data_IF_786496508441
#
_entry.id   IF_786496508441
#
_cell.length_a   1.000
_cell.length_b   1.000
_cell.length_c   1.000
_cell.angle_alpha   90.00
_cell.angle_beta   90.00
_cell.angle_gamma   90.00
#
_symmetry.space_group_name_H-M   'P 1'
#
loop_
_entity.id
_entity.type
_entity.pdbx_description
1 polymer ?
#
# COMPACT_ATOMS: atom_id res chain seq x y z
N UNK A 1 -8.45 35.11 -30.49
CA UNK A 1 -9.27 34.03 -29.08
C UNK A 1 -9.41 32.96 -29.76
N UNK A 2 -10.11 32.73 -30.82
CA UNK A 2 -9.98 30.94 -31.41
C UNK A 2 -8.72 30.24 -31.66
N UNK A 3 -8.03 30.85 -32.04
CA UNK A 3 -6.50 30.53 -32.22
C UNK A 3 -5.82 29.22 -30.74
N UNK A 4 -5.64 30.10 -29.66
CA UNK A 4 -4.93 30.27 -28.74
C UNK A 4 -6.09 29.02 -27.89
N UNK A 5 -7.22 28.93 -28.32
CA UNK A 5 -8.15 27.86 -27.51
C UNK A 5 -7.90 26.67 -28.33
N UNK A 6 -7.66 26.56 -29.56
CA UNK A 6 -7.76 25.48 -30.43
C UNK A 6 -6.08 24.63 -29.85
N UNK A 7 -4.84 25.64 -30.10
CA UNK A 7 -3.29 25.28 -29.43
C UNK A 7 -4.28 24.15 -28.04
N UNK A 8 -4.39 25.18 -27.09
CA UNK A 8 -4.82 24.53 -25.53
C UNK A 8 -5.13 22.77 -26.02
N UNK A 9 -6.48 22.87 -26.53
CA UNK A 9 -7.14 21.66 -26.82
C UNK A 9 -6.30 20.94 -27.45
N UNK A 10 -5.61 21.18 -28.51
CA UNK A 10 -4.55 20.00 -29.19
C UNK A 10 -3.70 19.42 -28.19
N UNK A 11 -3.00 20.08 -27.31
CA UNK A 11 -2.09 20.15 -26.43
C UNK A 11 -3.05 19.54 -25.29
N UNK A 12 -3.70 19.60 -24.85
CA UNK A 12 -4.24 18.81 -23.77
C UNK A 12 -4.49 17.06 -24.45
N UNK A 13 -5.16 17.51 -25.58
CA UNK A 13 -5.48 15.50 -26.23
C UNK A 13 -4.09 14.71 -26.46
N UNK A 14 -2.86 15.63 -26.50
CA UNK A 14 -1.67 14.91 -26.49
C UNK A 14 -0.80 14.35 -25.39
N UNK A 15 -1.46 15.48 -24.44
CA UNK A 15 -0.86 14.55 -23.21
C UNK A 15 -2.10 13.58 -22.57
N UNK A 16 -2.93 13.32 -22.81
CA UNK A 16 -4.00 12.65 -22.42
C UNK A 16 -3.79 11.25 -23.59
N UNK A 17 -3.35 11.43 -24.28
CA UNK A 17 -2.59 10.13 -25.54
C UNK A 17 -1.15 9.70 -25.19
N UNK A 18 -0.60 10.42 -24.57
CA UNK A 18 0.40 9.88 -24.24
C UNK A 18 0.53 9.34 -22.46
N UNK A 19 -0.48 9.77 -21.80
CA UNK A 19 -0.97 9.27 -20.34
C UNK A 19 -1.23 8.13 -19.82
N UNK A 20 -2.53 7.95 -21.17
CA UNK A 20 -2.76 6.52 -21.44
C UNK A 20 -1.77 5.51 -22.75
N UNK A 21 -1.37 5.93 -23.21
CA UNK A 21 0.05 4.52 -23.73
C UNK A 21 1.14 4.42 -22.93
N UNK A 22 0.85 5.38 -21.73
CA UNK A 22 2.53 5.13 -20.24
C UNK A 22 1.89 4.20 -19.77
N UNK A 23 0.40 4.30 -19.33
CA UNK A 23 -0.60 2.88 -18.63
C UNK A 23 -0.34 1.61 -19.59
N UNK A 24 -0.44 1.47 -20.49
CA UNK A 24 -0.74 0.50 -21.48
C UNK A 24 0.49 -0.37 -21.78
N UNK A 25 1.40 0.65 -21.72
CA UNK A 25 2.77 0.17 -21.85
C UNK A 25 3.57 -0.93 -20.51
N UNK A 26 3.53 -0.29 -19.14
CA UNK A 26 3.13 -0.84 -18.24
C UNK A 26 2.48 -1.74 -17.97
N UNK A 27 1.27 -1.87 -18.04
CA UNK A 27 -0.11 -2.90 -18.23
C UNK A 27 1.16 -4.27 -19.11
N UNK A 28 1.41 -3.68 -20.03
CA UNK A 28 2.02 -4.84 -21.29
C UNK A 28 3.78 -5.41 -19.76
N UNK A 29 4.08 -5.07 -19.34
CA UNK A 29 4.99 -5.85 -18.64
C UNK A 29 4.47 -6.62 -17.59
N UNK A 30 4.63 -8.08 -17.74
CA UNK A 30 4.12 -9.10 -16.85
C UNK A 30 5.10 -8.95 -16.00
N UNK A 31 5.07 -7.95 -14.91
CA UNK A 31 5.83 -8.22 -13.65
C UNK A 31 5.50 -8.49 -12.40
N UNK A 32 4.49 -9.69 -12.37
CA UNK A 32 4.51 -10.53 -11.18
C UNK A 32 5.58 -10.53 -10.12
N UNK A 33 4.88 -10.36 -9.25
CA UNK A 33 5.63 -9.95 -7.64
C UNK A 33 6.53 -11.14 -8.00
N UNK A 34 7.70 -10.96 -7.47
CA UNK A 34 8.73 -9.81 -7.32
C UNK A 34 9.38 -9.64 -8.84
N UNK A 35 9.17 -9.87 -9.83
CA UNK A 35 9.41 -9.66 -11.10
C UNK A 35 8.67 -8.36 -11.94
N UNK A 36 10.12 -7.49 -12.08
CA UNK A 36 9.73 -6.00 -12.74
C UNK A 36 9.77 -6.15 -14.39
N UNK A 37 9.82 -7.80 -15.09
CA UNK A 37 9.95 -7.78 -16.37
C UNK A 37 10.06 -6.62 -17.07
N UNK A 38 11.30 -5.37 -16.62
CA UNK A 38 11.64 -4.45 -17.76
C UNK A 38 10.93 -3.28 -17.07
N UNK A 39 9.68 -2.96 -16.37
CA UNK A 39 9.23 -2.22 -16.18
C UNK A 39 10.09 -1.00 -15.29
N UNK A 40 10.75 -1.44 -14.14
CA UNK A 40 12.11 -0.55 -13.70
C UNK A 40 12.80 0.09 -14.58
N UNK A 41 12.91 -0.48 -16.07
CA UNK A 41 14.90 -0.52 -16.66
C UNK A 41 13.52 0.69 -17.81
N UNK A 42 12.46 0.37 -18.00
CA UNK A 42 11.68 1.55 -18.69
C UNK A 42 11.51 3.05 -17.54
N UNK A 43 11.00 2.89 -16.34
CA UNK A 43 11.17 4.34 -15.63
C UNK A 43 11.92 4.61 -15.56
N UNK A 44 13.36 4.03 -15.97
CA UNK A 44 14.91 4.59 -15.50
C UNK A 44 15.21 5.28 -16.70
N UNK A 45 14.52 4.88 -18.28
CA UNK A 45 14.74 6.04 -19.42
C UNK A 45 13.61 7.07 -19.09
N UNK A 46 12.53 6.66 -18.75
CA UNK A 46 11.75 7.90 -18.87
C UNK A 46 12.34 8.86 -17.65
N UNK A 47 12.83 8.75 -16.39
CA UNK A 47 13.29 9.63 -15.46
C UNK A 47 14.67 10.24 -16.10
N UNK A 48 15.31 9.33 -16.42
CA UNK A 48 16.52 9.75 -17.20
C UNK A 48 16.66 11.02 -18.08
N UNK A 49 15.56 10.55 -18.94
CA UNK A 49 15.13 11.52 -20.27
C UNK A 49 14.80 12.98 -19.50
N UNK A 50 14.28 13.09 -18.31
CA UNK A 50 13.85 14.42 -17.25
C UNK A 50 14.89 15.23 -16.51
N UNK A 51 15.88 14.34 -16.48
CA UNK A 51 16.95 15.01 -16.13
C UNK A 51 17.36 14.57 -14.14
N UNK A 52 16.49 13.13 -14.24
CA UNK A 52 16.47 12.55 -12.72
C UNK A 52 18.15 11.81 -12.67
N UNK A 53 18.77 12.02 -11.95
CA UNK A 53 19.41 11.06 -11.46
C UNK A 53 19.13 9.72 -10.45
N UNK A 54 19.58 8.38 -11.77
CA UNK A 54 19.02 7.24 -11.14
C UNK A 54 19.69 6.65 -10.96
N UNK A 55 19.30 5.66 -9.53
CA UNK A 55 20.20 4.35 -9.26
C UNK A 55 19.14 3.55 -8.88
N UNK A 56 19.60 2.28 -9.72
CA UNK A 56 18.62 0.75 -9.70
C UNK A 56 19.46 -0.19 -8.75
N UNK A 57 19.04 -1.22 -8.16
CA UNK A 57 19.63 -1.76 -7.33
C UNK A 57 18.97 -3.19 -7.04
N UNK A 58 19.23 -4.28 -7.07
CA UNK A 58 18.81 -5.54 -5.96
C UNK A 58 18.98 -6.30 -5.54
N UNK A 59 18.10 -6.62 -4.78
CA UNK A 59 18.02 -7.23 -3.37
C UNK A 59 17.22 -8.47 -3.45
N UNK A 60 18.07 -9.89 -2.94
CA UNK A 60 17.35 -11.26 -3.21
C UNK A 60 15.97 -11.08 -4.24
N UNK A 61 16.65 -10.79 -5.55
CA UNK A 61 15.51 -10.91 -6.84
C UNK A 61 14.92 -9.88 -6.78
N UNK A 62 14.35 -8.83 -5.73
CA UNK A 62 13.71 -7.45 -5.91
C UNK A 62 14.34 -6.75 -7.08
N UNK A 63 14.02 -6.05 -7.71
CA UNK A 63 14.68 -4.92 -8.10
C UNK A 63 14.04 -3.68 -7.61
N UNK A 64 14.65 -2.62 -7.65
CA UNK A 64 14.18 -1.39 -6.70
C UNK A 64 15.18 -0.11 -7.34
N UNK A 65 14.54 0.82 -7.45
CA UNK A 65 14.73 2.11 -7.67
C UNK A 65 14.85 3.24 -7.13
N UNK A 66 16.05 4.28 -6.61
CA UNK A 66 15.82 5.69 -6.46
C UNK A 66 16.12 6.52 -7.64
N UNK A 67 15.10 7.29 -7.88
CA UNK A 67 15.60 8.37 -8.75
C UNK A 67 15.05 9.51 -7.68
N UNK A 68 16.18 10.80 -8.26
CA UNK A 68 16.07 12.02 -7.56
C UNK A 68 16.72 13.02 -8.57
N UNK A 69 15.62 14.44 -8.38
CA UNK A 69 16.39 16.12 -8.80
C UNK A 69 16.30 16.84 -8.18
N UNK A 70 17.25 17.48 -8.12
CA UNK A 70 17.34 18.60 -6.74
C UNK A 70 17.10 19.64 -7.68
N UNK A 71 16.15 20.96 -7.55
CA UNK A 71 15.84 22.38 -7.78
C UNK A 71 16.94 23.05 -7.12
N UNK A 72 16.15 24.20 -6.26
CA UNK A 72 16.89 24.63 -5.50
C UNK A 72 16.69 24.71 -4.18
N UNK A 73 17.14 25.06 -2.72
CA UNK A 73 16.99 24.84 -1.46
C UNK A 73 15.27 25.03 -1.29
N UNK A 74 14.67 23.71 -0.65
CA UNK A 74 13.36 23.73 -0.44
C UNK A 74 13.03 22.36 0.26
N UNK A 75 11.70 21.95 -0.30
CA UNK A 75 11.20 20.62 0.56
C UNK A 75 11.67 19.23 0.01
N UNK A 76 12.18 18.16 0.61
CA UNK A 76 12.76 17.21 0.34
C UNK A 76 11.58 16.16 0.15
N UNK A 77 10.84 15.31 -1.17
CA UNK A 77 9.59 14.93 -1.34
C UNK A 77 9.38 14.16 -1.58
N UNK A 78 9.31 12.75 -1.78
CA UNK A 78 8.98 11.54 -2.64
C UNK A 78 8.01 10.97 -3.00
N UNK A 79 7.80 10.80 -4.53
CA UNK A 79 6.72 9.33 -4.63
C UNK A 79 7.15 8.31 -4.57
N UNK A 80 6.24 7.32 -3.70
CA UNK A 80 6.79 5.95 -3.74
C UNK A 80 5.49 5.20 -4.24
N UNK A 81 6.00 3.90 -4.85
CA UNK A 81 4.87 2.70 -5.38
C UNK A 81 5.94 1.99 -5.88
N UNK A 82 4.58 1.28 -6.83
CA UNK A 82 5.69 -0.05 -7.17
C UNK A 82 5.18 -0.46 -8.34
N UNK A 83 5.83 -1.36 -8.98
CA UNK A 83 5.62 -1.88 -10.46
C UNK A 83 4.66 -3.32 -10.79
N UNK A 84 5.14 -4.06 -9.29
CA UNK A 84 4.70 -5.47 -9.55
C UNK A 84 3.29 -5.21 -9.13
N UNK A 85 2.67 -6.62 -9.16
CA UNK A 85 1.37 -7.01 -9.51
C UNK A 85 1.33 -8.40 -8.95
N UNK A 86 -0.21 -8.85 -8.88
CA UNK A 86 -0.56 -10.26 -7.86
C UNK A 86 -0.76 -10.77 -9.60
N UNK A 87 -0.74 -11.97 -8.79
CA UNK A 87 -0.92 -12.87 -10.40
C UNK A 87 -2.17 -12.94 -11.12
N UNK A 88 -2.39 -12.93 -12.13
CA UNK A 88 -3.46 -12.68 -13.15
C UNK A 88 -4.11 -14.30 -13.52
N UNK A 89 -3.91 -15.23 -13.25
CA UNK A 89 -3.70 -16.41 -13.85
C UNK A 89 -5.06 -17.41 -14.13
N UNK A 90 -6.03 -16.65 -13.26
CA UNK A 90 -7.19 -17.21 -12.79
C UNK A 90 -8.46 -16.42 -13.22
N UNK A 91 -9.49 -17.03 -14.11
CA UNK A 91 -10.59 -16.32 -14.29
C UNK A 91 -10.74 -16.34 -16.04
N UNK A 92 -12.00 -15.57 -16.16
CA UNK A 92 -12.45 -15.56 -17.75
C UNK A 92 -11.97 -13.38 -17.80
N UNK A 93 -10.77 -13.44 -18.06
CA UNK A 93 -10.30 -12.21 -18.63
C UNK A 93 -11.42 -11.67 -19.66
N UNK A 94 -11.97 -10.36 -20.01
CA UNK A 94 -12.94 -9.78 -21.07
C UNK A 94 -11.58 -9.65 -22.64
N UNK A 95 -10.39 -9.41 -21.80
CA UNK A 95 -9.24 -9.25 -22.63
C UNK A 95 -7.72 -9.57 -21.89
N UNK A 96 -6.93 -10.21 -22.93
CA UNK A 96 -5.82 -10.82 -22.13
C UNK A 96 -5.03 -9.71 -20.78
N UNK A 97 -5.01 -10.02 -19.45
CA UNK A 97 -4.88 -9.26 -18.74
C UNK A 97 -3.54 -8.23 -18.27
N UNK A 98 -2.72 -8.39 -19.15
CA UNK A 98 -1.38 -7.53 -19.78
C UNK A 98 -1.75 -6.63 -21.02
N UNK A 99 -2.35 -6.53 -21.59
CA UNK A 99 -2.97 -6.26 -23.02
C UNK A 99 -2.99 -4.68 -23.37
N UNK A 100 -3.69 -4.50 -22.04
CA UNK A 100 -4.21 -2.79 -21.39
C UNK A 100 -4.95 -2.50 -22.75
N UNK A 101 -6.01 -2.88 -22.81
CA UNK A 101 -7.01 -2.78 -23.72
C UNK A 101 -8.18 -2.30 -23.54
N UNK A 102 -8.55 -1.15 -24.26
CA UNK A 102 -9.61 0.23 -23.81
C UNK A 102 -10.95 -0.50 -24.60
N UNK A 103 -11.90 -0.32 -23.97
CA UNK A 103 -13.34 -0.54 -24.37
C UNK A 103 -14.16 0.39 -23.48
N UNK A 104 -14.67 0.96 -24.52
CA UNK A 104 -15.92 2.42 -23.95
C UNK A 104 -15.11 2.83 -22.98
N UNK A 105 -13.62 4.03 -23.17
CA UNK A 105 -12.97 4.78 -22.18
C UNK A 105 -12.47 4.16 -21.05
N UNK A 106 -12.31 2.83 -20.81
CA UNK A 106 -11.75 1.97 -20.14
C UNK A 106 -11.28 1.17 -20.14
N UNK A 107 -9.65 1.18 -19.49
CA UNK A 107 -8.63 0.59 -19.91
C UNK A 107 -8.56 -0.62 -18.97
N UNK A 108 -8.50 -1.83 -19.80
CA UNK A 108 -8.04 -3.49 -18.73
C UNK A 108 -6.72 -3.59 -18.66
N UNK A 109 -6.58 -4.18 -17.91
CA UNK A 109 -5.01 -4.98 -17.45
C UNK A 109 -5.21 -5.37 -15.77
N UNK A 110 -4.40 -5.85 -15.54
CA UNK A 110 -4.05 -6.10 -14.32
C UNK A 110 -2.72 -4.97 -13.95
N UNK A 111 -2.99 -4.93 -12.97
CA UNK A 111 -2.14 -3.13 -11.97
C UNK A 111 -2.48 -1.97 -13.02
N UNK A 112 -3.31 -2.54 -13.56
CA UNK A 112 -4.49 -0.78 -14.08
C UNK A 112 -4.84 0.15 -13.26
N UNK A 113 -5.19 -0.43 -11.56
CA UNK A 113 -5.61 0.11 -11.05
C UNK A 113 -4.26 0.16 -9.37
N UNK A 114 -3.97 -0.68 -9.45
CA UNK A 114 -3.13 -0.96 -8.70
C UNK A 114 -1.74 -1.65 -8.91
N UNK A 115 -0.57 -0.61 -9.22
CA UNK A 115 -0.70 0.73 -8.93
C UNK A 115 -0.24 1.44 -10.55
N UNK A 116 0.22 0.51 -11.29
CA UNK A 116 0.58 1.21 -12.46
C UNK A 116 0.01 2.38 -12.97
N UNK A 117 -1.48 2.44 -13.15
CA UNK A 117 -2.01 3.79 -12.93
C UNK A 117 -1.96 5.01 -12.43
N UNK A 118 -1.59 5.09 -10.77
CA UNK A 118 -1.00 5.79 -10.40
C UNK A 118 0.40 6.38 -10.78
N UNK A 119 1.21 5.11 -11.32
CA UNK A 119 2.76 5.60 -11.75
C UNK A 119 2.94 5.93 -12.99
N UNK A 120 1.87 6.02 -13.66
CA UNK A 120 1.32 6.48 -15.05
C UNK A 120 1.33 8.07 -15.03
N UNK A 121 -0.25 8.37 -13.80
CA UNK A 121 -0.28 9.40 -13.77
C UNK A 121 0.85 10.30 -13.04
N UNK A 122 1.37 9.57 -12.43
CA UNK A 122 2.70 10.57 -11.84
C UNK A 122 3.66 10.96 -11.85
N UNK A 123 4.61 10.29 -13.61
CA UNK A 123 5.25 10.10 -14.11
C UNK A 123 5.15 11.19 -15.27
N UNK A 124 3.75 11.95 -15.90
CA UNK A 124 2.56 12.38 -16.86
C UNK A 124 2.55 13.78 -16.20
N UNK A 125 2.41 14.00 -14.84
CA UNK A 125 2.69 14.93 -13.82
C UNK A 125 3.48 15.11 -13.44
N UNK A 126 5.02 14.07 -13.49
CA UNK A 126 6.12 15.02 -13.59
C UNK A 126 6.90 15.62 -14.46
N UNK A 127 6.56 14.90 -15.69
CA UNK A 127 7.02 15.85 -16.87
C UNK A 127 6.37 16.99 -17.42
N UNK A 128 5.23 17.57 -16.33
CA UNK A 128 4.80 18.45 -16.52
C UNK A 128 5.29 19.89 -16.14
N UNK A 129 5.86 19.19 -14.78
CA UNK A 129 6.17 19.82 -13.62
C UNK A 129 7.34 20.70 -14.68
N UNK A 130 8.45 19.34 -14.78
CA UNK A 130 9.93 19.47 -15.43
C UNK A 130 9.71 20.80 -16.33
N UNK A 131 9.00 20.48 -17.40
CA UNK A 131 8.86 21.57 -18.74
C UNK A 131 7.90 22.72 -18.15
N UNK A 132 7.51 22.82 -17.08
CA UNK A 132 6.80 24.63 -16.97
C UNK A 132 8.45 25.48 -16.75
N UNK A 133 8.16 26.17 -17.06
CA UNK A 133 9.21 27.56 -16.85
C UNK A 133 9.09 28.08 -15.67
N UNK A 134 8.19 27.49 -14.69
CA UNK A 134 8.49 28.36 -13.46
C UNK A 134 9.98 27.98 -12.88
N UNK A 135 9.84 28.99 -11.74
CA UNK A 135 11.14 28.71 -10.79
C UNK A 135 10.94 27.34 -9.67
N UNK A 136 11.70 26.27 -9.63
CA UNK A 136 11.48 25.58 -8.68
C UNK A 136 12.23 25.09 -7.38
N UNK A 137 11.64 25.14 -6.53
CA UNK A 137 12.38 24.68 -5.02
C UNK A 137 12.39 23.40 -4.50
N UNK A 138 13.46 23.00 -3.65
CA UNK A 138 12.92 21.70 -3.02
C UNK A 138 14.12 20.29 -4.12
N UNK A 139 13.69 18.75 -3.57
CA UNK A 139 14.33 17.95 -4.08
C UNK A 139 12.94 16.65 -4.37
N UNK A 140 13.06 15.93 -5.78
CA UNK A 140 11.96 15.40 -5.67
C UNK A 140 12.75 13.97 -6.25
N UNK A 141 12.17 12.92 -5.11
CA UNK A 141 12.46 11.34 -5.26
C UNK A 141 11.32 10.81 -5.87
N UNK A 142 11.76 10.00 -6.24
CA UNK A 142 11.17 8.51 -6.79
C UNK A 142 11.63 7.01 -6.61
N UNK A 143 10.72 6.53 -5.66
CA UNK A 143 11.12 5.36 -4.97
C UNK A 143 10.16 4.38 -5.36
N UNK A 144 10.69 3.39 -6.63
CA UNK A 144 9.88 2.33 -6.77
C UNK A 144 10.68 0.79 -6.46
N UNK A 145 9.54 -0.23 -6.57
CA UNK A 145 10.02 -1.16 -5.59
C UNK A 145 9.20 -2.32 -6.88
N UNK A 146 9.49 -3.81 -6.94
CA UNK A 146 9.19 -4.89 -7.84
C UNK A 146 8.56 -5.96 -6.49
N UNK A 147 8.32 -5.62 -5.17
CA UNK A 147 7.76 -6.24 -4.08
C UNK A 147 7.13 -5.96 -3.14
N UNK A 148 6.29 -4.94 -3.64
CA UNK A 148 4.73 -4.81 -2.54
C UNK A 148 3.94 -5.68 -2.33
N UNK A 149 3.59 -6.31 -3.52
CA UNK A 149 2.75 -7.54 -3.72
C UNK A 149 3.02 -8.80 -2.86
N UNK A 150 4.17 -8.81 -2.77
CA UNK A 150 5.17 -9.94 -2.44
C UNK A 150 4.85 -9.92 -0.87
N UNK A 151 6.34 -10.45 0.02
CA UNK A 151 6.48 -10.94 1.43
C UNK A 151 7.09 -8.97 1.74
N UNK A 152 7.26 -8.17 0.60
CA UNK A 152 7.65 -6.79 1.21
C UNK A 152 8.98 -6.98 1.74
N UNK A 153 10.06 -7.68 2.01
CA UNK A 153 11.23 -7.70 2.89
C UNK A 153 12.32 -6.85 1.77
N UNK A 154 12.24 -7.17 0.39
CA UNK A 154 13.65 -6.85 -0.32
C UNK A 154 12.80 -5.50 -1.21
N UNK A 155 12.14 -5.05 -0.92
CA UNK A 155 11.26 -4.16 -1.56
C UNK A 155 11.59 -2.32 -0.89
N UNK A 156 10.81 -1.99 -0.78
CA UNK A 156 10.62 -0.56 -0.16
C UNK A 156 10.75 -0.16 1.19
N UNK A 157 11.01 -1.02 2.36
CA UNK A 157 12.21 -1.24 3.35
C UNK A 157 13.38 -1.09 3.06
N UNK A 158 14.25 -1.69 2.00
CA UNK A 158 15.87 -1.93 1.42
C UNK A 158 15.89 -0.26 0.64
N UNK A 159 15.14 0.60 0.09
CA UNK A 159 14.93 1.62 -0.07
C UNK A 159 15.40 2.66 1.01
N UNK A 160 14.17 2.56 2.20
CA UNK A 160 14.02 3.14 3.08
C UNK A 160 15.55 3.35 3.83
N UNK A 161 16.05 2.10 3.92
CA UNK A 161 17.67 1.68 4.94
C UNK A 161 18.75 2.53 3.87
N UNK A 162 18.50 2.35 2.83
CA UNK A 162 19.45 3.43 1.56
C UNK A 162 19.44 4.30 1.75
N UNK A 163 17.93 5.35 1.69
CA UNK A 163 18.05 6.45 2.08
C UNK A 163 18.45 7.29 3.71
N UNK A 164 18.31 6.13 4.65
CA UNK A 164 18.81 6.57 5.89
C UNK A 164 20.24 6.43 5.91
N UNK A 165 20.91 5.49 5.24
CA UNK A 165 22.39 5.16 5.50
C UNK A 165 23.02 6.44 4.67
N UNK A 166 21.97 6.98 3.74
CA UNK A 166 22.87 8.62 3.24
C UNK A 166 22.54 9.45 3.38
N UNK A 167 21.87 9.59 4.68
CA UNK A 167 21.42 10.99 5.50
C UNK A 167 20.51 11.37 4.52
N UNK A 168 19.79 10.97 4.37
CA UNK A 168 18.88 11.67 3.42
C UNK A 168 17.16 11.68 4.22
N UNK A 169 16.81 12.68 4.59
CA UNK A 169 15.70 13.08 5.12
C UNK A 169 14.86 13.55 4.37
N UNK A 170 13.14 12.70 4.28
CA UNK A 170 12.43 13.56 3.45
C UNK A 170 11.49 13.99 4.61
N UNK A 171 10.83 15.18 3.63
CA UNK A 171 9.59 16.18 4.62
C UNK A 171 8.31 15.94 4.22
N UNK A 172 8.36 14.90 3.28
CA UNK A 172 6.88 13.68 2.33
C UNK A 172 7.39 12.98 2.04
N UNK A 173 6.44 11.52 2.01
CA UNK A 173 6.14 10.88 0.61
C UNK A 173 4.93 10.91 0.43
N UNK A 174 4.87 10.67 -1.02
CA UNK A 174 3.77 10.47 -1.48
C UNK A 174 3.62 9.31 -2.28
N UNK A 175 2.31 8.05 -1.51
CA UNK A 175 2.33 7.00 -2.13
C UNK A 175 1.06 6.92 -2.74
N UNK A 176 1.42 6.30 -4.51
CA UNK A 176 0.52 6.06 -5.69
C UNK A 176 -0.55 5.22 -5.33
N UNK A 177 -1.16 4.75 -4.28
CA UNK A 177 -2.10 3.80 -4.38
C UNK A 177 -3.36 3.52 -4.27
N UNK A 178 -4.10 3.20 -4.64
CA UNK A 178 -5.82 3.10 -4.85
C UNK A 178 -6.31 3.68 -3.83
N UNK A 179 -6.43 4.56 -3.32
CA UNK A 179 -7.51 5.12 -2.20
C UNK A 179 -8.74 5.51 -2.19
N UNK A 180 -9.15 5.86 -3.54
CA UNK A 180 -10.31 6.80 -3.45
C UNK A 180 -11.28 5.48 -4.03
N UNK A 181 -12.59 5.25 -3.33
CA UNK A 181 -13.94 4.44 -3.37
C UNK A 181 -15.28 4.76 -4.60
N UNK A 182 -15.41 5.55 -4.53
CA UNK A 182 -16.42 6.02 -5.36
C UNK A 182 -16.05 6.99 -6.21
N UNK A 183 -15.36 8.25 -5.92
CA UNK A 183 -14.87 9.05 -7.07
C UNK A 183 -13.18 9.40 -6.55
N UNK A 184 -12.66 9.59 -7.78
CA UNK A 184 -10.75 9.86 -7.63
C UNK A 184 -11.25 11.40 -6.47
N UNK A 185 -10.02 11.53 -5.63
CA UNK A 185 -9.93 11.98 -4.51
C UNK A 185 -10.96 12.16 -3.46
N UNK A 186 -12.13 10.98 -3.60
CA UNK A 186 -13.23 11.08 -2.57
C UNK A 186 -12.33 10.49 -0.77
N UNK A 187 -11.54 9.85 -0.93
CA UNK A 187 -10.52 9.42 0.24
C UNK A 187 -9.46 9.38 -0.02
N UNK A 188 -8.04 10.11 0.98
CA UNK A 188 -6.55 9.77 1.23
C UNK A 188 -6.71 8.86 1.95
N UNK A 189 -5.20 8.28 2.57
CA UNK A 189 -5.04 7.54 3.63
C UNK A 189 -3.85 8.58 4.36
N UNK A 190 -4.05 8.84 5.48
CA UNK A 190 -3.38 9.44 5.97
C UNK A 190 -1.93 8.74 7.16
N UNK A 191 -2.94 7.40 7.17
CA UNK A 191 -1.87 6.23 7.82
C UNK A 191 -2.37 4.72 7.06
N UNK A 192 -2.15 3.87 8.00
CA UNK A 192 -2.41 2.67 8.10
C UNK A 192 -2.36 2.14 8.91
N UNK A 193 -3.06 0.92 9.62
CA UNK A 193 -3.75 0.11 10.70
C UNK A 193 -2.57 -1.16 10.60
N UNK A 194 -1.74 -1.16 11.36
CA UNK A 194 -0.39 -2.76 11.99
C UNK A 194 -1.60 -3.55 11.43
N UNK A 195 -0.44 -4.63 10.99
CA UNK A 195 -1.08 -6.15 10.82
C UNK A 195 -0.19 -7.25 11.34
N UNK A 196 -0.83 -8.58 12.50
CA UNK A 196 0.05 -9.39 13.03
C UNK A 196 -0.85 -10.22 13.02
N UNK A 197 -0.28 -11.28 12.57
CA UNK A 197 -0.63 -12.74 12.68
C UNK A 197 -0.29 -14.17 13.58
N UNK A 198 -0.97 -14.85 13.96
CA UNK A 198 -0.50 -15.81 14.75
C UNK A 198 -0.94 -17.17 14.64
N UNK A 199 0.14 -18.26 14.77
CA UNK A 199 -0.23 -19.19 15.17
C UNK A 199 -1.11 -20.16 16.93
N UNK A 200 -1.41 -20.51 17.06
CA UNK A 200 -0.91 -21.49 18.55
C UNK A 200 -1.59 -22.33 18.38
N UNK A 201 -0.61 -22.99 19.35
CA UNK A 201 -0.06 -24.91 19.33
C UNK A 201 -1.26 -25.26 20.56
N UNK A 202 -2.21 -25.98 20.83
CA UNK A 202 -2.61 -26.58 21.66
C UNK A 202 -1.83 -27.45 22.03
N UNK A 203 -1.42 -27.91 23.11
CA UNK A 203 -0.94 -29.23 23.23
C UNK A 203 -2.25 -30.29 24.64
N UNK A 204 -2.56 -31.47 24.51
CA UNK A 204 -3.22 -31.95 25.66
C UNK A 204 -2.48 -33.60 25.81
N UNK A 205 -3.47 -34.09 25.65
CA UNK A 205 -3.47 -35.49 26.24
C UNK A 205 -4.18 -36.63 25.46
N UNK A 206 -4.15 -37.04 24.85
CA UNK A 206 -5.02 -37.93 24.43
C UNK A 206 -5.78 -39.16 25.54
N UNK A 207 -6.77 -39.82 24.65
CA UNK A 207 -7.01 -40.57 25.48
C UNK A 207 -8.89 -41.08 25.30
N UNK A 208 -9.04 -42.28 25.75
CA UNK A 208 -10.85 -42.61 25.55
C UNK A 208 -11.59 -41.97 25.93
N UNK A 209 -12.35 -41.65 25.35
CA UNK A 209 -13.69 -40.59 25.65
C UNK A 209 -14.36 -40.85 26.79
N UNK A 210 -14.50 -42.35 27.25
CA UNK A 210 -14.83 -43.00 28.62
C UNK A 210 -14.24 -42.85 29.44
N UNK A 211 -12.71 -42.24 29.84
CA UNK A 211 -11.85 -41.93 30.78
C UNK A 211 -11.55 -40.91 30.85
N UNK A 212 -12.46 -39.52 30.58
CA UNK A 212 -11.78 -38.27 30.45
C UNK A 212 -11.07 -37.54 31.61
N UNK A 213 -10.92 -38.55 33.21
CA UNK A 213 -9.90 -38.20 34.10
C UNK A 213 -8.64 -38.38 33.98
N UNK A 214 -8.33 -38.95 32.96
CA UNK A 214 -6.81 -38.74 32.19
C UNK A 214 -6.32 -38.67 31.13
N UNK A 215 -7.38 -37.80 30.40
CA UNK A 215 -7.16 -37.00 29.40
C UNK A 215 -6.58 -35.09 29.48
N UNK A 216 -6.43 -34.25 28.31
CA UNK A 216 -6.62 -33.05 28.78
C UNK A 216 -6.70 -32.99 27.05
N UNK A 217 -8.29 -32.47 27.20
CA UNK A 217 -8.73 -32.02 25.89
C UNK A 217 -8.57 -30.81 24.92
N UNK A 218 -7.50 -31.16 23.80
CA UNK A 218 -6.83 -29.67 23.06
C UNK A 218 -7.96 -29.18 22.85
N UNK A 219 -8.72 -29.65 22.56
CA UNK A 219 -10.04 -29.05 21.44
C UNK A 219 -11.21 -28.18 22.64
N UNK A 220 -11.58 -28.47 24.03
CA UNK A 220 -11.87 -27.77 25.00
C UNK A 220 -10.97 -26.87 25.57
N UNK A 221 -9.51 -26.65 25.29
CA UNK A 221 -8.34 -25.58 25.89
C UNK A 221 -8.64 -24.86 25.09
N UNK A 222 -8.60 -24.87 23.41
CA UNK A 222 -8.71 -24.20 22.31
C UNK A 222 -10.22 -23.40 22.45
N UNK A 223 -11.56 -24.03 22.07
CA UNK A 223 -12.62 -23.09 22.96
C UNK A 223 -12.72 -22.51 23.56
N UNK A 224 -11.74 -22.36 24.64
CA UNK A 224 -11.69 -21.35 25.90
C UNK A 224 -10.87 -19.87 25.22
N UNK A 225 -9.75 -20.31 24.57
CA UNK A 225 -9.05 -18.92 24.26
C UNK A 225 -9.53 -18.70 22.88
N UNK A 226 -10.41 -18.93 21.91
CA UNK A 226 -11.00 -18.39 20.74
C UNK A 226 -12.17 -17.71 21.51
N UNK A 227 -12.71 -18.35 22.61
CA UNK A 227 -13.69 -16.89 22.92
C UNK A 227 -13.18 -15.73 23.56
N UNK A 228 -11.81 -16.00 24.32
CA UNK A 228 -11.38 -14.87 24.95
C UNK A 228 -10.23 -13.70 24.20
N UNK A 229 -10.08 -14.64 23.25
CA UNK A 229 -9.55 -13.41 21.74
C UNK A 229 -10.75 -13.13 21.27
N UNK A 230 -11.72 -13.40 21.30
CA UNK A 230 -12.94 -12.81 20.46
C UNK A 230 -13.58 -11.66 21.50
N UNK A 231 -13.34 -11.83 22.71
CA UNK A 231 -13.99 -11.08 23.80
C UNK A 231 -12.84 -9.32 24.27
N UNK A 232 -11.74 -9.73 23.37
CA UNK A 232 -10.63 -8.95 23.78
C UNK A 232 -10.80 -7.33 23.54
N UNK A 233 -10.94 -6.75 24.52
CA UNK A 233 -11.02 -5.35 24.80
C UNK A 233 -9.72 -4.57 24.00
N UNK A 234 -9.94 -3.60 23.34
CA UNK A 234 -8.81 -2.26 22.68
C UNK A 234 -9.32 -1.14 23.65
N UNK A 235 -8.42 -0.50 24.09
CA UNK A 235 -8.55 0.44 25.19
C UNK A 235 -7.81 1.56 24.56
N UNK A 236 -6.84 1.61 23.66
CA UNK A 236 -5.76 2.58 23.10
C UNK A 236 -6.43 3.01 21.97
N UNK A 237 -7.74 2.49 21.33
CA UNK A 237 -8.24 2.86 19.86
C UNK A 237 -9.32 4.50 19.73
N UNK A 238 -9.20 4.54 18.80
CA UNK A 238 -10.06 6.88 18.65
C UNK A 238 -10.48 5.94 17.45
N UNK A 239 -11.59 6.76 17.43
CA UNK A 239 -12.93 6.45 16.93
C UNK A 239 -12.68 6.66 14.73
N UNK A 240 -11.23 6.82 14.69
CA UNK A 240 -10.95 7.00 13.38
C UNK A 240 -10.03 5.50 13.23
N UNK A 241 -9.84 4.76 13.76
CA UNK A 241 -8.76 3.78 13.61
C UNK A 241 -8.99 2.37 14.84
N UNK A 242 -9.62 1.43 14.46
CA UNK A 242 -10.34 0.59 15.53
C UNK A 242 -9.22 -0.92 15.18
N UNK A 243 -9.35 -0.95 16.60
CA UNK A 243 -8.07 -2.96 16.17
C UNK A 243 -9.38 -3.84 16.18
N UNK A 244 -8.49 -4.58 15.45
CA UNK A 244 -10.03 -6.11 15.33
C UNK A 244 -9.06 -7.15 15.42
N UNK A 245 -9.43 -8.16 16.18
CA UNK A 245 -8.99 -9.54 15.89
C UNK A 245 -9.67 -10.79 15.58
N UNK A 246 -9.51 -11.38 14.33
CA UNK A 246 -10.21 -12.82 13.61
C UNK A 246 -9.45 -13.89 13.69
N UNK A 247 -10.37 -14.89 14.45
CA UNK A 247 -9.77 -16.03 14.32
C UNK A 247 -10.12 -16.49 12.93
N UNK A 248 -9.09 -16.99 12.22
CA UNK A 248 -8.98 -17.39 10.82
C UNK A 248 -8.90 -18.90 10.41
N UNK A 249 -8.43 -19.65 11.60
CA UNK A 249 -8.41 -20.90 11.89
C UNK A 249 -8.86 -22.09 13.08
N UNK A 250 -9.17 -22.97 13.05
CA UNK A 250 -9.17 -23.65 14.15
C UNK A 250 -8.81 -25.37 13.75
N UNK A 251 -7.99 -26.13 13.54
CA UNK A 251 -7.49 -27.36 13.09
C UNK A 251 -7.38 -28.31 14.00
N UNK A 252 -8.05 -29.43 14.15
CA UNK A 252 -7.82 -30.77 14.98
C UNK A 252 -7.45 -31.62 14.33
N UNK A 253 -6.24 -32.29 14.05
CA UNK A 253 -5.79 -33.49 13.84
C UNK A 253 -6.36 -35.19 13.87
N UNK A 254 -6.74 -35.96 13.12
CA UNK A 254 -7.15 -37.20 13.06
C UNK A 254 -8.31 -37.25 14.36
N UNK A 255 -9.63 -36.35 13.72
CA UNK A 255 -10.71 -36.93 14.41
C UNK A 255 -11.52 -38.01 14.44
N UNK A 256 -11.62 -38.78 15.92
CA UNK A 256 -11.72 -40.01 15.67
C UNK A 256 -13.13 -40.24 16.95
N UNK A 257 -14.56 -40.19 16.59
CA UNK A 257 -15.52 -40.13 17.75
C UNK A 257 -15.09 -40.75 19.04
N UNK A 258 -14.49 -41.64 19.47
CA UNK A 258 -13.91 -42.58 20.59
C UNK A 258 -12.65 -41.44 21.42
N UNK A 259 -11.88 -40.50 20.50
CA UNK A 259 -10.52 -40.19 20.78
C UNK A 259 -10.49 -38.92 21.36
N UNK A 260 -9.79 -38.46 22.33
CA UNK A 260 -10.14 -37.06 22.55
C UNK A 260 -8.84 -36.25 22.49
N UNK A 261 -8.88 -35.40 21.55
CA UNK A 261 -7.66 -34.56 21.27
C UNK A 261 -6.90 -34.24 21.93
N UNK A 262 -5.45 -34.57 21.25
CA UNK A 262 -4.36 -34.05 22.09
C UNK A 262 -3.56 -32.90 21.53
N UNK A 263 -3.81 -32.25 20.10
CA UNK A 263 -3.34 -31.00 19.34
C UNK A 263 -4.25 -30.45 19.12
N UNK A 264 -4.41 -28.97 18.92
CA UNK A 264 -5.45 -27.92 17.72
C UNK A 264 -4.71 -27.19 17.69
N UNK A 265 -4.68 -27.18 16.21
CA UNK A 265 -3.99 -24.91 16.01
C UNK A 265 -5.42 -24.43 15.96
N UNK A 266 -4.54 -22.75 16.42
CA UNK A 266 -5.63 -21.66 16.03
C UNK A 266 -4.90 -20.89 15.38
N UNK A 267 -4.99 -20.01 14.29
CA UNK A 267 -4.93 -19.38 13.56
C UNK A 267 -5.80 -17.82 13.81
N UNK A 268 -5.06 -17.03 13.74
CA UNK A 268 -5.78 -15.57 13.41
C UNK A 268 -4.79 -14.23 12.96
N UNK A 269 -5.76 -13.72 12.62
CA UNK A 269 -4.89 -12.00 11.79
C UNK A 269 -5.48 -11.04 12.62
N UNK A 270 -4.56 -10.12 13.72
CA UNK A 270 -5.26 -8.92 14.01
C UNK A 270 -4.72 -7.52 12.87
N UNK A 271 -5.40 -6.41 13.07
CA UNK A 271 -5.45 -5.52 12.45
C UNK A 271 -5.45 -4.07 13.30
N UNK A 272 -4.46 -3.66 14.08
CA UNK A 272 -4.18 -2.64 14.79
C UNK A 272 -3.82 -1.41 14.64
N UNK A 273 -4.77 -0.88 15.60
CA UNK A 273 -4.98 1.08 15.43
C UNK A 273 -3.14 1.36 16.06
N UNK A 274 -2.65 2.11 15.18
CA UNK A 274 -1.91 3.01 15.20
C UNK A 274 -0.86 3.48 16.71
N UNK A 275 -1.86 3.21 17.52
CA UNK A 275 -1.88 3.56 18.90
C UNK A 275 -1.44 2.76 19.56
N UNK A 276 -0.92 1.11 19.11
CA UNK A 276 -0.49 0.31 19.19
C UNK A 276 0.60 -0.20 19.08
N UNK A 277 1.56 -0.53 18.97
CA UNK A 277 2.93 -1.55 18.65
C UNK A 277 2.71 -3.07 18.59
N UNK A 278 3.16 -3.38 17.65
CA UNK A 278 3.13 -5.02 17.34
C UNK A 278 3.64 -5.76 18.87
N UNK A 279 4.77 -5.17 19.42
CA UNK A 279 5.07 -6.24 20.64
C UNK A 279 4.34 -5.41 22.09
N UNK A 280 3.50 -4.14 21.66
CA UNK A 280 2.29 -4.22 22.89
C UNK A 280 1.14 -5.27 22.86
N UNK A 281 0.96 -5.22 21.49
CA UNK A 281 -0.27 -6.08 20.69
C UNK A 281 0.27 -7.42 21.61
N UNK A 282 1.22 -7.93 20.88
CA UNK A 282 2.25 -9.57 21.34
C UNK A 282 1.58 -9.47 23.33
N UNK A 283 2.18 -8.35 23.95
CA UNK A 283 2.26 -8.34 25.42
C UNK A 283 1.11 -8.70 26.03
N UNK A 284 -0.28 -7.69 25.51
CA UNK A 284 -1.63 -7.75 25.65
C UNK A 284 -1.63 -9.87 25.34
N UNK A 285 -2.08 -9.63 24.32
CA UNK A 285 -2.97 -10.97 24.22
C UNK A 285 -1.73 -11.96 25.15
N UNK A 286 -0.34 -12.23 25.16
CA UNK A 286 -0.02 -13.62 26.04
C UNK A 286 -0.51 -13.12 27.47
N UNK A 287 -0.33 -11.64 28.13
CA UNK A 287 -1.32 -11.73 29.55
C UNK A 287 -2.78 -12.25 29.48
N UNK A 288 -3.11 -12.10 28.57
CA UNK A 288 -4.89 -12.54 28.37
C UNK A 288 -4.85 -14.23 28.26
N UNK A 289 -3.64 -14.62 28.03
CA UNK A 289 -4.14 -16.16 27.41
C UNK A 289 -2.87 -16.81 28.64
N UNK A 290 -2.53 -15.93 29.39
CA UNK A 290 -1.33 -16.53 30.66
C UNK A 290 -1.97 -18.08 31.59
N UNK A 291 -3.19 -17.81 31.76
CA UNK A 291 -4.01 -18.97 32.42
C UNK A 291 -3.63 -20.80 31.13
N UNK A 292 -3.44 -20.33 30.35
CA UNK A 292 -3.12 -21.29 29.58
C UNK A 292 -1.79 -21.61 28.61
N UNK A 293 -0.74 -20.94 29.17
CA UNK A 293 0.63 -20.91 29.15
C UNK A 293 1.45 -22.18 29.28
N UNK A 294 0.82 -23.07 29.99
CA UNK A 294 1.55 -24.67 29.94
C UNK A 294 0.58 -25.20 29.14
N UNK A 295 -0.17 -25.09 28.31
CA UNK A 295 -0.61 -25.79 27.22
C UNK A 295 -0.46 -25.31 25.76
N UNK A 296 -0.37 -23.81 25.95
CA UNK A 296 -0.05 -22.98 24.62
C UNK A 296 1.59 -23.01 23.81
N UNK A 297 1.72 -22.91 22.50
CA UNK A 297 2.92 -21.77 22.16
C UNK A 297 2.55 -21.23 21.16
N UNK A 298 2.49 -19.77 21.22
CA UNK A 298 2.13 -19.01 19.90
C UNK A 298 3.60 -18.31 19.53
N UNK A 299 3.32 -18.75 17.72
CA UNK A 299 4.45 -18.32 17.04
C UNK A 299 3.62 -16.82 16.62
N UNK A 300 4.63 -16.12 16.36
CA UNK A 300 3.93 -14.09 15.93
C UNK A 300 4.33 -14.65 14.19
N UNK A 301 3.64 -14.24 13.35
CA UNK A 301 4.20 -14.24 11.66
C UNK A 301 3.60 -12.92 11.57
N UNK A 302 4.37 -12.42 10.29
CA UNK A 302 4.30 -11.09 9.92
C UNK A 302 3.93 -9.78 10.13
N UNK A 303 4.74 -9.64 11.23
CA UNK A 303 4.57 -8.26 11.87
C UNK A 303 4.72 -6.72 11.16
N UNK A 304 3.56 -5.93 11.11
CA UNK A 304 3.85 -5.05 9.90
C UNK A 304 3.04 -3.74 11.19
N UNK A 305 4.07 -3.09 10.95
CA UNK A 305 3.68 -1.42 12.43
C UNK A 305 2.89 -0.78 11.81
N UNK A 306 2.02 0.13 12.26
CA UNK A 306 1.14 0.94 11.70
C UNK A 306 1.83 1.97 10.96
N UNK A 307 1.34 3.48 11.19
CA UNK A 307 1.62 4.66 10.86
C UNK A 307 0.65 5.69 10.65
N UNK A 308 0.88 6.93 10.96
CA UNK A 308 -0.12 7.70 11.27
C UNK A 308 0.10 8.84 11.04
N UNK A 309 -0.07 9.96 9.79
CA UNK A 309 0.42 11.04 9.44
C UNK A 309 -0.59 12.43 10.10
N UNK A 310 -0.21 13.39 10.88
CA UNK A 310 -0.96 14.33 11.23
C UNK A 310 -0.30 15.71 10.52
N UNK A 311 -1.05 16.65 10.37
CA UNK A 311 -1.20 17.68 10.17
C UNK A 311 0.28 18.29 10.78
N UNK A 312 1.39 19.47 10.13
CA UNK A 312 2.58 19.95 10.58
C UNK A 312 2.01 21.74 10.81
N UNK A 313 2.51 22.43 11.34
CA UNK A 313 2.25 23.67 11.62
C UNK A 313 3.24 24.61 10.79
N UNK A 314 3.53 23.82 10.28
CA UNK A 314 5.03 25.07 9.20
C UNK A 314 4.72 24.43 7.59
N UNK A 315 4.24 23.55 7.39
CA UNK A 315 3.89 22.61 6.05
C UNK A 315 3.50 21.52 6.37
N UNK A 316 2.68 21.80 5.52
CA UNK A 316 1.82 20.15 5.80
C UNK A 316 1.59 19.33 4.08
N UNK A 317 1.98 18.00 4.06
CA UNK A 317 1.75 17.03 3.46
C UNK A 317 0.35 17.20 2.71
N UNK A 318 -0.49 16.76 3.87
CA UNK A 318 -1.74 16.91 3.85
C UNK A 318 -2.91 17.59 3.13
N UNK A 319 -2.36 19.16 3.72
CA UNK A 319 -2.99 20.57 3.78
C UNK A 319 -2.55 20.23 2.14
N UNK A 320 -1.07 20.10 1.27
CA UNK A 320 -0.94 20.28 0.07
C UNK A 320 -1.85 19.52 -0.48
N UNK A 321 -2.13 17.88 -0.42
CA UNK A 321 -3.19 16.99 -0.99
C UNK A 321 -3.97 17.59 -1.10
N UNK A 322 -5.17 17.70 0.14
CA UNK A 322 -6.14 18.01 0.51
C UNK A 322 -6.82 19.40 -0.65
N UNK A 323 -5.92 20.08 -0.92
CA UNK A 323 -6.04 21.69 -1.26
C UNK A 323 -5.78 21.50 -3.11
N UNK A 324 -4.85 20.60 -3.80
CA UNK A 324 -4.73 20.24 -4.68
C UNK A 324 -5.78 19.17 -5.19
N UNK A 325 -6.68 17.88 -4.68
CA UNK A 325 -8.29 17.42 -5.16
C UNK A 325 -8.75 18.46 -4.82
N UNK A 326 -9.20 19.47 -3.61
CA UNK A 326 -10.20 20.24 -3.89
C UNK A 326 -10.35 20.94 -5.31
N UNK A 327 -9.17 21.51 -5.68
CA UNK A 327 -9.12 22.47 -6.99
C UNK A 327 -9.39 21.17 -8.34
N UNK A 328 -9.55 20.17 -8.36
CA UNK A 328 -9.61 19.23 -9.24
C UNK A 328 -11.07 18.64 -9.31
N UNK A 329 -11.47 18.73 -8.26
CA UNK A 329 -12.59 18.07 -7.79
C UNK A 329 -13.81 19.05 -7.27
N UNK A 330 -13.41 19.73 -6.60
CA UNK A 330 -14.29 20.88 -5.82
C UNK A 330 -14.84 20.46 -4.20
N UNK A 331 -14.14 19.13 -4.04
CA UNK A 331 -14.64 18.18 -2.97
C UNK A 331 -13.17 18.06 -1.61
N UNK A 332 -13.30 18.75 -0.72
CA UNK A 332 -12.25 17.55 0.15
C UNK A 332 -12.13 16.31 0.92
N UNK A 333 -11.25 15.65 0.15
CA UNK A 333 -11.31 14.44 0.37
C UNK A 333 -11.60 13.85 1.86
N UNK A 334 -11.62 12.20 2.26
CA UNK A 334 -12.12 11.93 3.96
C UNK A 334 -10.64 11.43 3.67
N UNK A 335 -10.05 11.78 5.31
CA UNK A 335 -8.47 11.33 6.06
C UNK A 335 -9.17 9.82 6.84
N UNK A 336 -8.35 8.82 6.02
CA UNK A 336 -8.67 7.16 6.53
C UNK A 336 -7.85 6.69 6.94
N UNK A 337 -7.58 5.48 7.62
CA UNK A 337 -6.71 4.41 7.67
C UNK A 337 -6.96 3.26 7.71
N UNK A 338 -8.58 3.19 6.90
CA UNK A 338 -8.67 1.83 6.77
C UNK A 338 -8.24 1.26 5.65
N UNK A 339 -8.32 0.22 5.69
CA UNK A 339 -7.38 -1.04 4.21
C UNK A 339 -6.69 -1.94 4.51
N UNK A 340 -5.80 -2.71 3.70
CA UNK A 340 -4.84 -3.15 3.82
C UNK A 340 -3.66 -2.44 4.39
N UNK A 341 -2.58 -3.13 4.39
CA UNK A 341 -1.05 -2.45 4.72
C UNK A 341 -0.52 -2.16 3.74
N UNK A 342 0.30 -0.88 3.71
CA UNK A 342 1.10 -0.46 2.23
C UNK A 342 2.73 -0.22 2.88
N UNK A 343 3.47 0.17 1.56
CA UNK A 343 4.42 0.12 1.80
C UNK A 343 4.93 1.92 2.56
N UNK A 344 4.05 2.87 3.01
CA UNK A 344 4.29 4.09 3.16
C UNK A 344 4.65 3.60 4.38
N UNK A 345 4.92 2.61 5.24
CA UNK A 345 4.87 2.19 6.67
C UNK A 345 6.45 2.49 6.88
N UNK A 346 7.16 2.11 5.68
CA UNK A 346 8.41 2.26 5.73
C UNK A 346 9.38 3.58 5.64
N UNK A 347 8.50 4.47 5.01
CA UNK A 347 8.76 5.79 4.87
C UNK A 347 8.31 6.66 5.90
N UNK A 348 7.25 6.09 6.91
CA UNK A 348 6.34 7.45 7.99
C UNK A 348 7.78 6.90 8.89
N UNK A 349 8.00 8.53 9.47
CA UNK A 349 8.54 8.40 10.42
C UNK A 349 7.84 10.07 11.66
N UNK A 350 8.81 10.57 12.46
CA UNK A 350 8.76 11.78 13.02
C UNK A 350 8.68 13.38 12.05
N UNK A 351 9.61 12.47 10.95
CA UNK A 351 10.02 13.65 10.34
C UNK A 351 9.31 13.54 8.86
N UNK A 352 9.40 12.33 8.55
CA UNK A 352 8.58 12.44 7.35
C UNK A 352 6.93 12.22 7.27
N UNK A 353 6.12 13.34 6.64
CA UNK A 353 4.44 12.92 6.50
C UNK A 353 4.23 11.91 5.25
N UNK A 354 3.62 11.18 5.54
CA UNK A 354 3.76 9.87 4.46
C UNK A 354 1.44 9.86 4.39
N UNK A 355 1.59 10.09 2.83
CA UNK A 355 -0.22 10.30 2.58
C UNK A 355 -0.21 9.59 1.10
N UNK A 356 -1.20 8.66 1.28
CA UNK A 356 -1.50 7.60 0.04
C UNK A 356 -2.95 8.56 -0.86
N UNK A 357 -2.67 8.58 -1.79
CA UNK A 357 -3.27 9.01 -2.61
C UNK A 357 -3.62 8.10 -4.38
N UNK A 358 -4.30 8.27 -4.72
CA UNK A 358 -4.39 7.77 -6.25
C UNK A 358 -6.35 7.34 -6.72
N UNK A 359 -5.90 6.59 -7.37
CA UNK A 359 -7.03 5.73 -8.08
C UNK A 359 -8.42 5.04 -7.29
N UNK A 360 -9.21 4.61 -7.98
CA UNK A 360 -10.31 3.70 -7.09
C UNK A 360 -9.93 2.61 -7.07
N UNK A 361 -10.22 1.65 -5.92
CA UNK A 361 -9.75 0.52 -5.30
C UNK A 361 -10.79 -0.49 -5.84
N UNK A 362 -12.30 -0.32 -6.64
CA UNK A 362 -12.94 -1.04 -6.60
C UNK A 362 -12.86 -2.29 -7.22
N UNK A 363 -11.67 -2.37 -8.12
CA UNK A 363 -11.66 -3.37 -8.78
C UNK A 363 -9.83 -3.93 -8.57
N UNK A 364 -9.52 -3.73 -8.22
CA UNK A 364 -7.91 -4.05 -7.52
C UNK A 364 -7.91 -5.62 -6.64
N UNK A 365 -7.07 -6.31 -7.48
CA UNK A 365 -6.82 -8.01 -7.26
C UNK A 365 -7.85 -8.69 -8.06
N UNK A 366 -9.00 -8.09 -8.42
CA UNK A 366 -10.07 -8.47 -9.51
C UNK A 366 -9.74 -9.40 -10.73
N UNK A 367 -10.47 -10.16 -11.23
CA UNK A 367 -10.45 -10.38 -12.94
C UNK A 367 -11.14 -9.15 -13.19
N UNK A 368 -10.88 -8.57 -14.36
CA UNK A 368 -10.86 -7.92 -15.26
C UNK A 368 -10.47 -6.23 -14.38
N UNK A 369 -9.70 -5.93 -13.68
CA UNK A 369 -9.18 -4.92 -13.05
C UNK A 369 -9.00 -3.96 -14.11
N UNK A 370 -9.58 -2.83 -13.81
CA UNK A 370 -9.47 -2.09 -14.73
C UNK A 370 -9.64 -0.25 -14.53
N UNK A 371 -9.06 0.60 -15.15
CA UNK A 371 -9.46 2.09 -14.59
C UNK A 371 -10.23 2.78 -16.01
N UNK A 372 -11.35 3.75 -15.42
CA UNK A 372 -11.58 4.87 -16.63
C UNK A 372 -10.54 5.52 -17.40
N UNK A 373 -10.30 6.15 -18.12
CA UNK A 373 -10.06 7.06 -18.91
C UNK A 373 -9.83 8.08 -17.87
N UNK A 374 -11.21 8.50 -18.18
CA UNK A 374 -11.33 9.73 -16.72
C UNK A 374 -11.10 10.71 -15.19
N UNK A 375 -10.96 8.78 -14.71
CA UNK A 375 -10.53 8.84 -13.70
C UNK A 375 -8.88 8.95 -13.70
N UNK A 376 -8.47 8.16 -14.68
CA UNK A 376 -6.33 8.38 -14.88
C UNK A 376 -6.45 9.95 -15.21
N UNK A 377 -6.70 10.82 -16.13
CA UNK A 377 -6.66 11.80 -16.22
C UNK A 377 -7.04 12.75 -14.86
N UNK A 378 -8.12 12.62 -13.83
CA UNK A 378 -8.29 13.40 -13.13
C UNK A 378 -7.30 12.93 -12.15
N UNK A 379 -6.46 12.30 -11.58
CA UNK A 379 -5.67 11.31 -10.63
C UNK A 379 -4.10 12.18 -11.25
N UNK A 380 -4.03 12.31 -12.89
CA UNK A 380 -2.85 13.11 -13.35
C UNK A 380 -3.21 14.71 -12.44
N UNK A 381 -4.12 15.14 -13.25
CA UNK A 381 -4.41 16.35 -12.59
C UNK A 381 -4.05 17.22 -11.19
N UNK A 382 -4.80 15.87 -10.22
CA UNK A 382 -4.46 16.21 -8.87
C UNK A 382 -2.78 16.04 -8.76
N UNK A 383 -2.10 15.27 -9.22
CA UNK A 383 -0.96 14.78 -8.68
C UNK A 383 0.15 16.65 -9.48
N UNK A 384 -0.56 16.61 -10.68
CA UNK A 384 0.54 17.73 -11.29
C UNK A 384 0.15 18.81 -10.33
N UNK A 385 -1.04 19.45 -9.72
CA UNK A 385 -1.22 20.55 -8.73
C UNK A 385 -0.76 20.10 -7.45
N UNK A 386 -0.42 19.34 -7.27
CA UNK A 386 0.07 18.77 -5.64
C UNK A 386 1.70 18.71 -6.28
N UNK A 387 2.50 18.74 -7.16
CA UNK A 387 3.74 18.58 -7.47
C UNK A 387 4.25 20.43 -7.43
N UNK A 388 3.60 21.25 -8.24
CA UNK A 388 3.05 22.38 -8.49
C UNK A 388 2.96 23.15 -7.28
N UNK A 389 2.18 22.79 -6.04
CA UNK A 389 2.01 23.11 -4.86
C UNK A 389 3.44 23.51 -3.98
N UNK A 390 3.98 21.91 -3.80
CA UNK A 390 5.40 21.27 -3.56
C UNK A 390 6.51 22.30 -3.67
N UNK A 391 6.63 22.52 -5.04
CA UNK A 391 7.74 22.54 -5.78
C UNK A 391 8.08 23.86 -6.47
N UNK A 392 7.04 24.42 -7.21
CA UNK A 392 6.48 25.80 -7.57
C UNK A 392 6.83 27.09 -6.61
N UNK A 393 8.15 27.90 -6.88
CA UNK A 393 7.92 29.30 -6.08
C UNK A 393 6.85 30.20 -6.27
N UNK A 394 6.24 30.67 -5.32
CA UNK A 394 5.09 31.34 -5.35
C UNK A 394 5.23 33.27 -5.32
#
# INVERSE_FOLDING_TARGET
MSLVVSQQAVTSQRLNAELINKLQTLIQFKSVTPNQAGAIDWLVMQLCELGFCCEKFTSSGVTNLIAHIKFNEGPCVAFSGHIDVVPADNGDWLTPPFDGRIINGVIYGRGAADMKGGVAAMLTATKKLINSTSSKAGTFYWLITSDEEGEAEFGSAQIANKLSSNGIVLDGCIVGEPTSSTHVGDTIKNGRRGALSARILVKGRAGHVAYPQNTINAAHISAKIVNKLSEQAWHLDDAGSKTTLQVTGINIDNVVDNLVPSHCEITFNIRYSHRYSSEKIKSILNNSLDEFSRYITINWERPCEPYYTQPKSKWSLITCVEQAIHSQTGNYPVLSTSGGTSDGRFFANSHTQVIECGLRNNTIHQVNEHVSIDDLIKVEAIYYDLLSRIYIER
#
